data_IF_753356881795
#
_entry.id   IF_753356881795
#
_cell.length_a   1.000
_cell.length_b   1.000
_cell.length_c   1.000
_cell.angle_alpha   90.00
_cell.angle_beta   90.00
_cell.angle_gamma   90.00
#
_symmetry.space_group_name_H-M   'P 1'
#
loop_
_entity.id
_entity.type
_entity.pdbx_description
1 polymer ?
#
# COMPACT_ATOMS: atom_id res chain seq x y z
N UNK A 1 18.58 -1.37 -13.67
CA UNK A 1 18.04 -2.72 -12.74
C UNK A 1 17.80 -2.84 -12.65
N UNK A 2 17.18 -4.19 -12.59
CA UNK A 2 15.51 -4.95 -12.70
C UNK A 2 14.81 -4.73 -11.54
N UNK A 3 13.56 -4.32 -11.23
CA UNK A 3 12.60 -4.45 -10.44
C UNK A 3 12.57 -5.70 -9.49
N UNK A 4 12.57 -6.92 -9.98
CA UNK A 4 13.03 -8.28 -9.26
C UNK A 4 14.06 -8.42 -8.69
N UNK A 5 14.69 -7.45 -7.99
CA UNK A 5 16.09 -7.46 -7.06
C UNK A 5 15.79 -7.58 -5.56
N UNK A 6 15.66 -8.60 -4.85
CA UNK A 6 15.41 -9.06 -3.57
C UNK A 6 16.55 -7.98 -2.73
N UNK A 7 15.76 -6.76 -2.00
CA UNK A 7 15.87 -5.83 -0.91
C UNK A 7 15.57 -6.07 -0.26
N UNK A 8 16.78 -5.81 1.46
CA UNK A 8 16.42 -5.89 2.71
C UNK A 8 16.07 -4.25 3.35
N UNK A 9 14.72 -3.83 4.30
CA UNK A 9 14.83 -2.74 4.43
C UNK A 9 14.17 -2.59 5.91
N UNK A 10 14.75 -1.68 7.09
CA UNK A 10 14.28 -1.48 7.90
C UNK A 10 13.20 -0.35 7.86
N UNK A 11 11.68 -0.57 9.14
CA UNK A 11 11.15 0.06 8.90
C UNK A 11 10.32 0.53 10.46
N UNK A 12 10.52 1.96 10.39
CA UNK A 12 10.66 2.75 12.16
C UNK A 12 9.65 3.68 12.50
N UNK A 13 8.19 3.16 13.02
CA UNK A 13 7.39 4.22 13.38
C UNK A 13 6.88 4.13 14.22
N UNK A 14 5.82 5.00 14.66
CA UNK A 14 4.39 5.10 15.24
C UNK A 14 3.29 3.86 14.85
N UNK A 15 2.55 3.86 15.83
CA UNK A 15 1.38 2.36 15.64
C UNK A 15 0.45 3.03 14.66
N UNK A 16 0.31 4.42 14.28
CA UNK A 16 -0.52 5.00 13.49
C UNK A 16 0.32 4.89 12.21
N UNK A 17 1.80 5.12 11.77
CA UNK A 17 1.82 5.16 10.81
C UNK A 17 2.47 3.49 10.04
N UNK A 18 1.99 3.05 11.24
CA UNK A 18 1.95 1.09 10.68
C UNK A 18 0.56 0.80 10.31
N UNK A 19 -0.36 1.40 10.78
CA UNK A 19 -1.88 1.12 10.58
C UNK A 19 -2.09 2.24 9.21
N UNK A 20 -1.50 3.07 8.66
CA UNK A 20 -1.62 3.67 7.60
C UNK A 20 -0.70 3.17 6.23
N UNK A 21 0.36 2.60 6.77
CA UNK A 21 0.87 1.69 5.58
C UNK A 21 0.41 0.23 5.59
N UNK A 22 0.10 -0.79 6.55
CA UNK A 22 -0.96 -1.33 6.06
C UNK A 22 -1.87 -1.35 5.45
N UNK A 23 -2.68 -0.48 5.49
CA UNK A 23 -4.14 0.02 5.10
C UNK A 23 -3.82 0.73 3.25
N UNK A 24 -2.45 1.13 2.94
CA UNK A 24 -2.24 2.03 2.20
C UNK A 24 -1.23 0.13 1.30
N UNK A 25 -0.85 -0.50 1.96
CA UNK A 25 -0.34 -1.66 0.94
C UNK A 25 -1.70 -2.70 0.49
N UNK A 26 -2.74 -3.04 1.80
CA UNK A 26 -3.50 -3.40 0.82
C UNK A 26 -4.63 -3.13 0.05
N UNK A 27 -4.37 -1.19 -0.14
CA UNK A 27 -5.10 -0.42 -1.21
C UNK A 27 -4.02 -0.73 -2.15
N UNK A 28 -3.43 -1.77 -2.55
CA UNK A 28 -2.43 -1.74 -4.07
C UNK A 28 -2.93 -2.90 -4.51
N UNK A 29 -2.74 -3.05 -5.95
CA UNK A 29 -3.95 -3.16 -6.89
C UNK A 29 -2.68 -4.95 -7.17
N UNK A 30 -1.42 -4.74 -6.49
CA UNK A 30 -0.05 -5.57 -6.65
C UNK A 30 -0.11 -6.80 -5.64
N UNK A 31 -0.37 -7.84 -5.97
CA UNK A 31 -1.00 -8.82 -4.85
C UNK A 31 0.92 -9.40 -4.22
N UNK A 32 1.74 -9.33 -4.52
CA UNK A 32 3.46 -9.06 -3.85
C UNK A 32 3.40 -8.13 -2.43
N UNK A 33 2.18 -6.85 -2.33
CA UNK A 33 2.82 -5.83 -1.94
C UNK A 33 1.80 -6.17 -0.99
N UNK A 34 0.53 -6.69 -1.24
CA UNK A 34 -0.53 -7.89 -0.39
C UNK A 34 0.02 -8.17 0.60
N UNK A 35 0.76 -9.34 0.12
CA UNK A 35 1.47 -10.44 0.75
C UNK A 35 2.37 -10.00 1.85
N UNK A 36 3.12 -8.82 1.49
CA UNK A 36 4.16 -8.11 2.53
C UNK A 36 3.65 -7.55 3.65
N UNK A 37 2.00 -6.76 3.15
CA UNK A 37 1.18 -6.38 4.37
C UNK A 37 0.85 -6.90 4.67
N UNK A 38 0.33 -8.36 4.83
CA UNK A 38 -0.04 -9.20 5.63
C UNK A 38 1.00 -10.03 6.47
N UNK A 39 2.04 -10.35 5.72
CA UNK A 39 3.19 -10.39 6.84
C UNK A 39 3.48 -9.55 8.01
N UNK A 40 3.40 -8.21 7.48
CA UNK A 40 3.74 -7.29 8.87
C UNK A 40 2.72 -6.96 8.92
N UNK A 41 1.32 -7.46 8.77
CA UNK A 41 0.16 -7.66 9.79
C UNK A 41 0.40 -8.41 10.76
N UNK A 42 1.04 -9.70 10.47
CA UNK A 42 0.96 -10.62 11.49
C UNK A 42 2.15 -10.72 12.25
N UNK A 43 3.27 -9.94 12.04
CA UNK A 43 4.32 -9.66 12.90
C UNK A 43 3.90 -8.65 14.01
N UNK A 44 3.15 -7.61 13.60
CA UNK A 44 3.00 -6.44 14.32
C UNK A 44 1.61 -6.57 15.39
N UNK A 45 0.51 -7.57 14.96
CA UNK A 45 -0.08 -7.92 15.53
C UNK A 45 0.35 -8.44 16.74
N UNK A 46 1.60 -8.91 16.84
CA UNK A 46 2.23 -9.99 18.02
C UNK A 46 2.45 -8.71 19.43
N UNK A 47 3.23 -7.65 18.39
CA UNK A 47 4.25 -6.32 19.38
C UNK A 47 2.15 -5.49 20.06
N UNK A 48 1.79 -4.80 18.70
CA UNK A 48 0.93 -3.91 18.79
C UNK A 48 -0.22 -4.46 18.34
N UNK A 49 -1.33 -5.44 19.04
CA UNK A 49 -2.54 -5.45 18.59
C UNK A 49 -3.52 -4.48 18.57
N UNK A 50 -3.67 -3.75 19.43
CA UNK A 50 -4.84 -2.24 19.09
C UNK A 50 -4.91 -1.93 18.31
N UNK A 51 -3.22 -1.61 17.46
CA UNK A 51 -3.36 -0.37 16.44
C UNK A 51 -3.40 -1.26 14.83
N UNK A 52 -3.28 -2.37 15.06
CA UNK A 52 -3.06 -3.00 13.80
C UNK A 52 -4.71 -4.06 13.50
N UNK A 53 -5.38 -4.16 14.48
CA UNK A 53 -6.93 -4.35 14.50
C UNK A 53 -7.66 -3.43 13.23
N UNK A 54 -7.33 -2.62 13.43
CA UNK A 54 -8.43 -1.70 12.50
C UNK A 54 -7.38 -0.79 11.23
N UNK A 55 -6.73 -1.86 10.82
CA UNK A 55 -5.64 -1.66 9.42
C UNK A 55 -6.28 -2.69 8.36
N UNK A 56 -7.22 -1.89 8.03
CA UNK A 56 -7.95 -2.62 6.64
C UNK A 56 -7.39 -1.93 5.25
N UNK A 57 -8.18 -2.83 4.26
CA UNK A 57 -8.26 -2.35 2.73
C UNK A 57 -8.82 -0.76 2.81
N UNK A 58 -8.51 0.68 2.44
CA UNK A 58 -8.91 1.68 2.60
C UNK A 58 -9.60 1.85 1.22
N UNK A 59 -10.86 1.80 1.09
CA UNK A 59 -11.62 2.04 -0.22
C UNK A 59 -11.19 3.32 -1.35
N UNK A 60 -11.61 4.75 -0.29
CA UNK A 60 -10.69 5.90 -0.34
C UNK A 60 -8.85 5.99 -0.89
N UNK A 61 -8.09 5.04 -0.37
CA UNK A 61 -7.10 4.79 -1.14
C UNK A 61 -7.01 4.50 -2.60
N UNK A 62 -8.15 3.26 -2.26
CA UNK A 62 -7.68 2.28 -3.65
C UNK A 62 -8.70 3.35 -4.57
N UNK A 63 -9.67 3.87 -4.84
CA UNK A 63 -10.17 4.75 -5.35
C UNK A 63 -9.39 6.37 -5.67
N UNK A 64 -9.02 6.47 -4.83
CA UNK A 64 -7.68 7.82 -5.34
C UNK A 64 -6.87 7.35 -6.10
N UNK A 65 -5.96 6.07 -5.90
CA UNK A 65 -5.17 5.71 -7.13
C UNK A 65 -5.68 5.37 -8.05
N UNK A 66 -6.67 4.98 -8.65
CA UNK A 66 -7.66 4.29 -9.72
C UNK A 66 -7.67 5.85 -10.76
N UNK A 67 -8.25 6.68 -9.95
CA UNK A 67 -8.08 8.13 -10.28
C UNK A 67 -7.00 8.74 -11.28
N UNK A 68 -5.96 8.63 -9.99
CA UNK A 68 -4.80 9.02 -10.64
C UNK A 68 -3.90 8.27 -11.71
N UNK A 69 -4.14 7.07 -11.58
CA UNK A 69 -3.79 5.86 -12.81
C UNK A 69 -4.53 6.44 -14.02
N UNK A 70 -5.98 6.24 -14.12
CA UNK A 70 -6.67 7.01 -15.23
C UNK A 70 -6.79 8.39 -15.46
N UNK A 71 -6.34 9.57 -14.79
CA UNK A 71 -5.99 10.91 -14.77
C UNK A 71 -4.67 10.57 -16.46
N UNK A 72 -3.42 9.66 -15.22
CA UNK A 72 -2.25 9.53 -16.23
C UNK A 72 -2.50 9.27 -17.47
N UNK A 73 -3.18 7.73 -17.87
CA UNK A 73 -3.49 7.28 -18.76
C UNK A 73 -4.08 8.64 -19.93
N UNK A 74 -5.42 9.83 -19.35
CA UNK A 74 -6.01 10.43 -20.27
C UNK A 74 -4.63 11.60 -20.43
N UNK A 75 -3.62 11.88 -19.68
CA UNK A 75 -3.21 13.45 -19.98
C UNK A 75 -1.85 12.09 -20.75
N UNK A 76 -1.72 11.41 -20.87
CA UNK A 76 -0.75 9.95 -22.49
C UNK A 76 -1.32 10.10 -23.57
N UNK A 77 -2.82 10.23 -23.75
CA UNK A 77 -3.39 10.42 -25.02
C UNK A 77 -3.80 11.46 -24.87
N UNK A 78 -2.92 12.25 -26.21
CA UNK A 78 -3.07 13.47 -26.47
C UNK A 78 -4.55 14.16 -27.38
N UNK A 79 -4.38 15.13 -26.24
CA UNK A 79 -5.49 16.29 -26.68
C UNK A 79 -6.49 15.80 -27.90
N UNK A 80 -7.60 15.20 -27.93
CA UNK A 80 -8.37 16.28 -29.55
C UNK A 80 -9.24 17.19 -29.18
N UNK A 81 -8.56 18.18 -30.17
CA UNK A 81 -8.80 20.14 -30.39
C UNK A 81 -9.66 20.70 -29.35
#
# INVERSE_FOLDING_TARGET
MPASRLTNVGLFGNGRAYEYLISSLYSTELSETQEIGNEMHNELRKVIPSFVKRSQRNEYLVHRRTLVQNAKLTSSQGLPQ
#
